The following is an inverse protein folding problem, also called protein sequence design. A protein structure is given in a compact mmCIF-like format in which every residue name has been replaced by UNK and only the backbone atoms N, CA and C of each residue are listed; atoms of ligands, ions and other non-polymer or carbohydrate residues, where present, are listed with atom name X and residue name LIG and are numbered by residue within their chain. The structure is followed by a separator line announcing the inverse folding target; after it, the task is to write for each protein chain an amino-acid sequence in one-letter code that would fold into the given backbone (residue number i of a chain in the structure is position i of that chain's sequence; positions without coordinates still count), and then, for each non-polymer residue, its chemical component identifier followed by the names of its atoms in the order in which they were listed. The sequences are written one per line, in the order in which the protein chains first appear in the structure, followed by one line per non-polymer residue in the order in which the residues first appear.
data_IF_107000203623
#
_entry.id   IF_107000203623
#
_cell.length_a   1.000
_cell.length_b   1.000
_cell.length_c   1.000
_cell.angle_alpha   90.00
_cell.angle_beta   90.00
_cell.angle_gamma   90.00
#
_symmetry.space_group_name_H-M   'P 1'
#
loop_
_entity.id
_entity.type
_entity.pdbx_description
1 polymer ?
#
# COMPACT_ATOMS: atom_id res chain seq x y z
N UNK A 1 25.62 25.72 -31.76
CA UNK A 1 25.07 26.16 -31.14
C UNK A 1 23.58 25.53 -31.98
N UNK A 2 22.95 24.42 -31.72
CA UNK A 2 21.75 24.06 -32.10
C UNK A 2 21.41 22.94 -30.85
N UNK A 3 19.35 23.50 -31.20
CA UNK A 3 18.32 22.55 -29.95
C UNK A 3 17.97 22.14 -30.86
N UNK A 4 18.20 20.94 -30.28
CA UNK A 4 16.61 19.89 -30.86
C UNK A 4 15.48 20.26 -30.84
N UNK A 5 14.19 20.40 -31.54
CA UNK A 5 12.97 21.10 -31.66
C UNK A 5 12.40 19.34 -31.47
N UNK A 6 11.67 19.84 -30.04
CA UNK A 6 10.81 17.96 -29.93
C UNK A 6 9.58 18.43 -30.48
N UNK A 7 9.21 17.71 -31.51
CA UNK A 7 7.97 17.37 -32.21
C UNK A 7 6.77 16.72 -31.66
N UNK A 8 5.74 17.92 -30.57
CA UNK A 8 4.64 17.47 -30.35
C UNK A 8 4.10 16.83 -30.80
N UNK A 9 3.23 15.37 -30.27
CA UNK A 9 2.66 14.48 -30.81
C UNK A 9 0.88 14.74 -30.44
N UNK A 10 -0.07 14.77 -31.31
CA UNK A 10 -1.22 15.48 -30.37
C UNK A 10 -1.31 14.51 -29.60
N UNK A 11 -2.23 15.03 -28.29
CA UNK A 11 -2.73 14.36 -27.59
C UNK A 11 -3.71 13.12 -27.17
N UNK A 12 -3.84 12.07 -27.09
CA UNK A 12 -5.38 11.49 -27.38
C UNK A 12 -6.17 11.54 -26.49
N UNK A 13 -7.34 11.86 -27.27
CA UNK A 13 -8.58 12.17 -26.10
C UNK A 13 -9.05 11.52 -24.65
N UNK A 14 -8.81 11.37 -23.51
CA UNK A 14 -9.09 10.47 -22.64
C UNK A 14 -10.36 10.47 -22.83
N UNK A 15 -11.29 9.34 -22.52
CA UNK A 15 -12.27 8.88 -22.06
C UNK A 15 -12.67 9.63 -21.03
N UNK A 16 -13.79 10.01 -20.67
CA UNK A 16 -14.40 10.66 -19.90
C UNK A 16 -15.26 9.87 -18.68
N UNK A 17 -14.51 9.97 -17.69
CA UNK A 17 -14.77 10.17 -16.12
C UNK A 17 -16.27 9.02 -16.16
N UNK A 18 -15.70 7.39 -16.36
CA UNK A 18 -16.78 6.45 -15.97
C UNK A 18 -16.78 6.29 -14.38
N UNK A 19 -18.13 7.05 -14.08
CA UNK A 19 -18.87 7.34 -12.61
C UNK A 19 -18.33 5.78 -12.24
N UNK A 20 -17.60 5.64 -11.16
CA UNK A 20 -17.33 4.81 -10.15
C UNK A 20 -17.90 4.92 -8.73
N UNK A 21 -18.97 3.92 -9.00
CA UNK A 21 -20.25 3.76 -8.19
C UNK A 21 -19.36 3.54 -7.07
N UNK A 22 -19.85 4.68 -6.22
CA UNK A 22 -19.17 4.33 -4.29
C UNK A 22 -20.30 3.82 -3.53
N UNK A 23 -19.91 2.29 -4.13
CA UNK A 23 -20.36 1.37 -2.67
C UNK A 23 -19.79 1.59 -1.41
N UNK A 24 -20.77 2.20 -0.49
CA UNK A 24 -20.56 2.13 0.99
C UNK A 24 -20.44 0.97 1.42
N UNK A 25 -19.32 0.54 2.27
CA UNK A 25 -19.42 -0.53 3.30
C UNK A 25 -20.46 -0.91 4.11
N UNK A 26 -21.37 -0.34 4.39
CA UNK A 26 -23.12 -0.72 5.02
C UNK A 26 -24.18 -1.10 3.91
N UNK A 27 -23.58 -0.97 2.82
CA UNK A 27 -24.11 -1.07 1.59
C UNK A 27 -23.88 -2.66 0.78
N UNK A 28 -22.36 -2.62 1.22
CA UNK A 28 -21.96 -4.08 0.51
C UNK A 28 -22.62 -5.51 1.77
N UNK A 29 -23.30 -4.80 2.82
CA UNK A 29 -23.30 -5.70 3.78
C UNK A 29 -24.84 -6.11 3.53
N UNK A 30 -25.59 -5.12 2.93
CA UNK A 30 -27.34 -5.57 2.55
C UNK A 30 -26.97 -6.76 1.49
N UNK A 31 -26.20 -6.19 0.32
CA UNK A 31 -25.82 -7.13 -0.94
C UNK A 31 -25.34 -8.56 -0.64
N UNK A 32 -24.51 -9.13 0.38
CA UNK A 32 -24.25 -10.15 0.40
C UNK A 32 -25.62 -11.01 1.37
N UNK A 33 -26.64 -10.32 2.04
CA UNK A 33 -27.62 -11.18 2.27
C UNK A 33 -28.90 -11.57 1.58
N UNK A 34 -29.06 -11.09 0.27
CA UNK A 34 -29.87 -11.55 -0.65
C UNK A 34 -29.18 -12.50 -1.77
N UNK A 35 -28.40 -12.97 -1.39
CA UNK A 35 -27.90 -14.39 -2.21
C UNK A 35 -28.34 -15.82 -1.96
N UNK A 36 -28.76 -15.93 -0.67
CA UNK A 36 -28.86 -17.51 -0.03
C UNK A 36 -30.42 -17.36 0.00
N UNK A 37 -31.68 -16.92 -0.12
CA UNK A 37 -33.03 -17.14 -0.16
C UNK A 37 -33.63 -17.45 -1.46
N UNK A 38 -33.08 -17.91 -2.35
CA UNK A 38 -34.06 -18.50 -3.83
C UNK A 38 -33.13 -18.95 -4.40
N UNK A 39 -33.03 -20.31 -4.64
CA UNK A 39 -32.92 -21.09 -5.85
C UNK A 39 -33.62 -23.14 -5.38
N UNK A 40 -35.07 -22.72 -4.91
CA UNK A 40 -35.41 -24.49 -4.78
C UNK A 40 -35.95 -24.50 -6.56
N UNK A 41 -34.63 -25.06 -6.92
CA UNK A 41 -35.00 -25.68 -8.43
C UNK A 41 -33.39 -26.07 -8.94
N UNK A 42 -33.50 -27.07 -9.25
CA UNK A 42 -31.68 -27.78 -9.02
C UNK A 42 -31.00 -27.03 -10.56
N UNK A 43 -29.61 -26.89 -10.62
CA UNK A 43 -28.82 -26.67 -11.17
C UNK A 43 -27.82 -27.01 -10.42
N UNK A 44 -27.23 -28.27 -9.78
CA UNK A 44 -25.55 -28.29 -9.27
C UNK A 44 -24.91 -27.96 -10.36
N UNK A 45 -23.76 -26.64 -10.54
CA UNK A 45 -22.85 -26.68 -11.18
C UNK A 45 -21.69 -27.27 -10.35
N UNK A 46 -21.51 -28.37 -10.77
CA UNK A 46 -20.45 -29.08 -10.88
C UNK A 46 -19.06 -28.56 -11.27
N UNK A 47 -18.55 -28.11 -10.23
CA UNK A 47 -17.22 -27.15 -10.75
C UNK A 47 -16.11 -28.32 -10.54
N UNK A 48 -15.23 -28.94 -11.76
CA UNK A 48 -14.27 -30.19 -11.65
C UNK A 48 -13.34 -29.63 -10.87
N UNK A 49 -12.98 -30.50 -9.74
CA UNK A 49 -11.46 -30.23 -9.29
C UNK A 49 -10.89 -30.90 -10.16
N UNK A 50 -9.39 -30.27 -11.26
CA UNK A 50 -8.84 -30.87 -11.99
C UNK A 50 -7.57 -31.32 -10.55
N UNK A 51 -7.50 -32.24 -10.85
CA UNK A 51 -6.40 -32.71 -9.31
C UNK A 51 -5.20 -32.50 -9.80
N UNK A 52 -4.59 -31.72 -9.44
CA UNK A 52 -3.15 -30.98 -9.51
C UNK A 52 -2.73 -31.85 -8.54
N UNK A 53 -1.54 -32.71 -8.84
CA UNK A 53 -0.83 -33.49 -7.62
C UNK A 53 -0.61 -32.91 -6.43
N UNK A 54 -1.25 -33.16 -5.16
CA UNK A 54 -0.80 -33.13 -4.16
C UNK A 54 0.55 -34.01 -3.27
N UNK A 55 1.72 -33.33 -3.60
CA UNK A 55 2.85 -33.53 -3.01
C UNK A 55 2.68 -33.10 -1.03
N UNK A 56 2.02 -33.65 -0.87
CA UNK A 56 1.60 -33.45 0.69
C UNK A 56 2.94 -33.79 1.79
N UNK A 57 3.13 -31.99 1.85
CA UNK A 57 3.57 -31.75 2.96
C UNK A 57 2.48 -30.34 3.16
N UNK A 58 2.26 -30.55 4.61
CA UNK A 58 1.61 -29.37 5.44
C UNK A 58 2.14 -27.98 4.79
N UNK A 59 1.65 -27.42 3.43
CA UNK A 59 2.21 -26.07 2.99
C UNK A 59 1.91 -24.84 3.85
N UNK A 60 2.29 -24.65 4.60
CA UNK A 60 1.82 -23.28 5.60
C UNK A 60 2.33 -22.38 4.65
N UNK A 61 1.14 -21.31 4.35
CA UNK A 61 0.88 -20.45 3.44
C UNK A 61 2.23 -19.26 3.73
N UNK A 62 2.92 -18.90 2.89
CA UNK A 62 3.86 -17.82 3.21
C UNK A 62 3.40 -16.67 4.08
N UNK A 63 4.41 -16.24 5.35
CA UNK A 63 3.76 -14.75 5.93
C UNK A 63 4.67 -13.72 5.28
N UNK A 64 3.99 -12.98 4.68
CA UNK A 64 4.79 -11.30 4.00
C UNK A 64 5.05 -10.61 5.29
N UNK A 65 5.55 -9.63 5.67
CA UNK A 65 5.60 -8.52 5.99
C UNK A 65 5.86 -7.23 5.17
N UNK A 66 4.50 -6.30 5.67
CA UNK A 66 4.02 -5.26 4.74
C UNK A 66 4.64 -4.32 5.74
N UNK A 67 5.07 -3.52 5.08
CA UNK A 67 5.94 -2.17 4.97
C UNK A 67 5.10 -1.05 4.42
N UNK A 68 5.39 0.49 4.92
CA UNK A 68 4.76 1.61 3.95
C UNK A 68 6.59 2.36 4.21
N UNK A 69 6.52 3.10 3.09
CA UNK A 69 7.36 3.83 3.04
C UNK A 69 7.79 5.47 3.41
N UNK A 70 8.20 5.73 4.14
CA UNK A 70 8.20 7.12 4.57
C UNK A 70 8.45 8.04 3.55
N UNK A 71 8.96 7.84 2.05
CA UNK A 71 9.37 8.64 0.99
C UNK A 71 8.27 9.38 0.44
N UNK A 72 6.77 9.23 0.10
CA UNK A 72 5.77 9.25 -0.27
C UNK A 72 4.95 10.54 0.59
N UNK A 73 5.53 10.61 2.08
CA UNK A 73 5.33 11.89 3.09
C UNK A 73 6.32 12.82 2.95
N UNK A 74 7.39 12.60 2.01
CA UNK A 74 8.74 13.27 2.72
C UNK A 74 8.47 15.28 2.37
N UNK A 75 7.36 15.66 2.04
CA UNK A 75 7.21 17.15 2.14
C UNK A 75 6.38 17.15 3.51
N UNK A 76 5.99 16.60 4.36
CA UNK A 76 6.01 16.63 5.84
C UNK A 76 7.00 16.08 6.69
N UNK A 77 7.00 16.48 8.00
CA UNK A 77 7.55 16.30 8.86
C UNK A 77 7.90 14.88 9.29
N UNK A 78 8.93 13.78 9.55
CA UNK A 78 9.04 12.37 9.64
C UNK A 78 8.18 11.53 10.83
N UNK A 79 7.93 12.79 12.02
CA UNK A 79 7.13 12.34 13.19
C UNK A 79 5.55 12.07 12.30
N UNK A 80 5.68 13.05 11.56
CA UNK A 80 3.94 12.87 10.80
C UNK A 80 3.71 11.45 9.73
N UNK A 81 4.52 11.72 8.81
CA UNK A 81 4.79 10.03 8.40
C UNK A 81 4.68 9.04 8.71
N UNK A 82 5.65 9.07 10.30
CA UNK A 82 5.12 7.56 10.72
C UNK A 82 4.08 7.43 12.31
N UNK A 83 3.38 8.65 12.26
CA UNK A 83 2.13 8.45 13.01
C UNK A 83 1.07 8.29 12.14
N UNK A 84 0.93 8.59 11.02
CA UNK A 84 -0.50 8.02 9.84
C UNK A 84 0.07 7.06 9.41
N UNK A 85 1.76 6.23 9.28
CA UNK A 85 1.88 4.84 8.93
C UNK A 85 1.00 4.06 10.27
N UNK A 86 1.66 4.43 11.27
CA UNK A 86 1.00 3.94 12.60
C UNK A 86 -0.23 3.56 12.24
N UNK A 87 -1.16 4.62 12.24
CA UNK A 87 -2.57 5.07 12.53
C UNK A 87 -3.37 4.38 11.00
N UNK A 88 -2.37 3.78 9.80
CA UNK A 88 -3.26 2.90 8.92
C UNK A 88 -3.01 1.42 9.58
N UNK A 89 -2.23 1.20 10.27
CA UNK A 89 -2.05 -0.32 10.95
C UNK A 89 -1.07 -0.75 10.05
N UNK A 90 0.37 -0.37 9.65
CA UNK A 90 0.98 -0.74 9.60
C UNK A 90 2.35 -1.29 10.74
N UNK A 91 2.96 -2.68 10.88
CA UNK A 91 3.81 -2.79 11.50
C UNK A 91 4.93 -2.73 10.99
N UNK A 92 5.19 -2.49 10.02
CA UNK A 92 6.64 -1.94 9.61
C UNK A 92 6.66 -1.28 8.99
N UNK A 93 7.97 -0.15 9.20
CA UNK A 93 8.12 0.73 8.49
C UNK A 93 9.32 0.98 7.53
N UNK A 94 9.56 1.55 5.87
CA UNK A 94 10.52 1.77 5.40
C UNK A 94 10.73 2.95 4.82
N UNK A 95 12.45 3.49 5.43
CA UNK A 95 12.76 4.94 5.66
C UNK A 95 12.96 5.35 4.07
N UNK A 96 12.25 6.53 4.24
CA UNK A 96 12.59 7.19 2.55
C UNK A 96 13.54 7.98 3.32
N UNK A 97 14.79 9.10 2.21
CA UNK A 97 15.77 9.63 2.36
C UNK A 97 15.52 10.78 3.20
N UNK A 98 14.16 12.02 2.78
CA UNK A 98 14.64 13.17 3.28
C UNK A 98 12.65 13.46 3.95
N UNK A 99 12.83 14.52 4.97
CA UNK A 99 11.37 15.38 5.14
C UNK A 99 11.96 16.75 5.46
N UNK A 100 10.56 17.07 5.25
CA UNK A 100 10.77 18.43 5.30
C UNK A 100 10.32 18.82 7.17
N UNK A 101 10.98 19.12 7.78
CA UNK A 101 10.55 19.26 9.01
C UNK A 101 10.00 20.65 9.39
N UNK A 102 9.27 20.75 10.87
CA UNK A 102 8.69 21.87 11.04
C UNK A 102 9.20 23.59 10.62
N UNK A 103 10.78 23.26 10.35
CA UNK A 103 11.09 24.63 9.86
C UNK A 103 11.29 24.51 8.81
N UNK A 104 10.79 24.45 7.82
CA UNK A 104 10.54 24.20 6.38
C UNK A 104 11.86 23.74 5.86
N UNK A 105 12.92 23.44 6.26
CA UNK A 105 13.68 22.87 5.54
C UNK A 105 13.89 21.11 5.16
N UNK A 106 14.54 20.75 4.33
CA UNK A 106 14.97 19.17 4.23
C UNK A 106 15.73 18.43 4.71
N UNK A 107 15.39 17.95 5.87
CA UNK A 107 16.46 17.09 6.79
C UNK A 107 16.39 15.25 6.45
N UNK A 108 17.87 15.22 6.12
CA UNK A 108 18.16 13.56 5.77
C UNK A 108 17.53 12.83 6.76
N UNK A 109 16.68 11.66 6.97
CA UNK A 109 16.20 10.33 7.69
C UNK A 109 17.05 9.92 8.21
N UNK A 110 18.36 9.53 7.47
CA UNK A 110 19.56 8.57 7.78
C UNK A 110 20.82 9.50 6.82
N UNK A 111 21.38 10.48 7.19
CA UNK A 111 22.65 10.95 6.39
C UNK A 111 23.93 10.07 6.28
N UNK A 112 24.01 10.30 4.65
CA UNK A 112 25.19 8.85 4.62
C UNK A 112 26.64 8.92 5.04
N UNK A 113 27.07 9.86 6.40
CA UNK A 113 27.60 9.44 7.13
C UNK A 113 27.64 8.95 7.71
N UNK A 114 26.09 8.95 8.11
CA UNK A 114 25.78 8.56 9.86
C UNK A 114 26.49 7.21 10.38
N UNK A 115 26.76 7.10 11.54
CA UNK A 115 27.03 5.84 11.95
C UNK A 115 25.59 5.19 12.30
N UNK A 116 25.97 3.84 13.03
CA UNK A 116 25.22 2.69 13.06
C UNK A 116 24.05 2.89 14.64
N UNK A 117 24.99 3.93 15.53
CA UNK A 117 23.79 4.70 16.53
C UNK A 117 22.63 5.20 16.26
N UNK A 118 22.92 5.77 14.91
CA UNK A 118 21.26 6.68 14.05
C UNK A 118 20.84 5.84 13.91
N UNK A 119 20.73 4.95 13.25
CA UNK A 119 19.99 4.20 13.05
C UNK A 119 18.92 3.12 14.29
N UNK A 120 20.12 2.75 15.26
CA UNK A 120 19.81 2.23 16.15
C UNK A 120 18.52 3.10 17.18
N UNK A 121 19.34 4.34 17.13
CA UNK A 121 18.03 5.46 17.80
C UNK A 121 16.76 5.41 17.21
N UNK A 122 16.61 5.47 15.60
CA UNK A 122 15.54 5.78 14.85
C UNK A 122 14.80 4.44 14.30
N UNK A 123 15.60 3.10 15.04
CA UNK A 123 14.48 1.90 15.16
C UNK A 123 13.75 1.85 16.44
N UNK A 124 14.33 2.35 17.54
CA UNK A 124 13.83 2.44 18.60
C UNK A 124 12.78 3.25 19.14
N UNK A 125 13.02 4.07 18.21
CA UNK A 125 11.53 5.58 17.94
C UNK A 125 10.41 4.38 17.11
N UNK A 126 11.06 3.85 15.92
CA UNK A 126 9.68 2.90 15.83
C UNK A 126 9.42 2.03 16.57
N UNK A 127 9.77 1.42 17.19
CA UNK A 127 9.44 0.47 18.11
C UNK A 127 8.49 0.81 19.62
N UNK A 128 9.24 1.83 19.56
CA UNK A 128 8.39 2.62 21.13
C UNK A 128 7.00 3.19 20.47
N UNK A 129 6.84 3.33 19.17
CA UNK A 129 5.67 3.75 18.56
C UNK A 129 5.07 2.03 17.89
N UNK A 130 5.18 0.67 18.58
CA UNK A 130 4.60 -0.11 18.10
C UNK A 130 5.18 -0.60 16.26
N UNK A 131 5.79 -0.18 15.71
CA UNK A 131 6.41 -0.59 14.44
C UNK A 131 7.73 -0.99 14.64
#
# INVERSE_FOLDING_TARGET
MMHPTVKQSPRASQPTRSEVLRIGRRQFSRLCLAGIAGAAGGSRIVVGEDAVGSSGGDRRPTQFQLACMTLPYGAFPLQRALEGIRAAGYQHVAWGTTHVEAGGERVPVMPADAGPEKARELAARCRQMGM
#
